data_IF_091382524211
#
_entry.id   IF_091382524211
#
_cell.length_a   1.000
_cell.length_b   1.000
_cell.length_c   1.000
_cell.angle_alpha   90.00
_cell.angle_beta   90.00
_cell.angle_gamma   90.00
#
_symmetry.space_group_name_H-M   'P 1'
#
loop_
_entity.id
_entity.type
_entity.pdbx_description
1 polymer ?
#
# COMPACT_ATOMS: atom_id res chain seq x y z
N UNK A 1 -23.94 51.33 31.91
CA UNK A 1 -25.43 51.20 31.84
C UNK A 1 -25.11 49.55 31.31
N UNK A 2 -25.45 48.48 32.31
CA UNK A 2 -25.26 46.74 32.55
C UNK A 2 -26.36 47.03 30.49
N UNK A 3 -26.33 46.59 29.92
CA UNK A 3 -27.04 46.08 28.97
C UNK A 3 -27.78 44.50 29.52
N UNK A 4 -29.32 44.59 29.91
CA UNK A 4 -29.85 43.39 30.13
C UNK A 4 -30.17 42.78 28.87
N UNK A 5 -29.84 41.78 28.49
CA UNK A 5 -29.61 41.18 27.19
C UNK A 5 -30.63 40.03 27.75
N UNK A 6 -32.18 39.97 27.18
CA UNK A 6 -33.17 39.22 27.80
C UNK A 6 -32.57 38.08 26.46
N UNK A 7 -32.40 37.51 27.28
CA UNK A 7 -32.61 35.69 26.19
C UNK A 7 -33.41 35.75 25.60
N UNK A 8 -33.78 34.98 24.61
CA UNK A 8 -34.73 34.65 23.58
C UNK A 8 -35.39 33.43 24.54
N UNK A 9 -36.29 32.79 24.38
CA UNK A 9 -37.15 31.27 24.87
C UNK A 9 -36.39 30.45 24.10
N UNK A 10 -35.99 29.17 24.95
CA UNK A 10 -35.51 28.11 24.05
C UNK A 10 -36.07 27.54 23.16
N UNK A 11 -37.02 27.97 22.61
CA UNK A 11 -38.09 27.11 21.34
C UNK A 11 -37.88 28.28 20.48
N UNK A 12 -37.71 29.43 21.02
CA UNK A 12 -37.01 30.31 19.77
C UNK A 12 -35.77 30.20 19.21
N UNK A 13 -35.24 30.22 20.31
CA UNK A 13 -33.65 29.34 19.95
C UNK A 13 -33.35 28.67 19.18
N UNK A 14 -34.30 27.43 19.62
CA UNK A 14 -33.85 25.98 18.71
C UNK A 14 -34.40 26.39 17.36
N UNK A 15 -35.11 27.13 17.07
CA UNK A 15 -35.76 27.09 15.88
C UNK A 15 -34.96 28.31 14.98
N UNK A 16 -34.36 28.96 15.50
CA UNK A 16 -33.02 29.92 14.88
C UNK A 16 -32.19 28.72 14.54
N UNK A 17 -31.73 27.75 15.85
CA UNK A 17 -30.78 27.44 14.95
C UNK A 17 -30.84 25.71 14.30
N UNK A 18 -32.18 25.61 14.32
CA UNK A 18 -32.30 24.73 12.99
C UNK A 18 -32.82 25.26 11.42
N UNK A 19 -33.14 26.27 11.55
CA UNK A 19 -33.06 27.27 10.44
C UNK A 19 -31.33 27.61 9.69
N UNK A 20 -30.88 28.26 10.53
CA UNK A 20 -29.81 28.07 10.23
C UNK A 20 -28.32 27.06 10.03
N UNK A 21 -29.13 25.96 10.73
CA UNK A 21 -28.25 24.34 9.85
C UNK A 21 -28.61 24.31 8.95
N UNK A 22 -30.36 24.20 8.28
CA UNK A 22 -30.66 24.13 7.71
C UNK A 22 -30.24 24.99 6.19
N UNK A 23 -29.98 26.34 6.10
CA UNK A 23 -29.40 27.02 5.39
C UNK A 23 -27.86 26.96 5.20
N UNK A 24 -27.13 26.82 6.30
CA UNK A 24 -25.94 25.69 6.20
C UNK A 24 -25.60 24.85 5.17
N UNK A 25 -26.24 23.70 5.67
CA UNK A 25 -26.51 22.41 4.54
C UNK A 25 -27.01 22.52 2.99
N UNK A 26 -27.96 23.50 2.89
CA UNK A 26 -28.43 23.81 1.52
C UNK A 26 -27.11 24.82 1.07
N UNK A 27 -26.28 25.56 1.90
CA UNK A 27 -25.07 25.84 0.67
C UNK A 27 -23.96 25.11 0.72
N UNK A 28 -23.97 24.49 1.47
CA UNK A 28 -22.64 23.12 1.27
C UNK A 28 -23.31 22.45 -0.18
N UNK A 29 -24.18 21.48 -0.51
CA UNK A 29 -24.95 21.34 -1.18
C UNK A 29 -24.70 22.01 -2.87
N UNK A 30 -25.43 23.16 -2.63
CA UNK A 30 -24.95 24.11 -3.76
C UNK A 30 -23.64 24.69 -4.18
N UNK A 31 -22.43 24.88 -3.14
CA UNK A 31 -21.07 24.64 -3.37
C UNK A 31 -20.57 23.49 -3.89
N UNK A 32 -21.05 22.53 -3.70
CA UNK A 32 -20.92 21.08 -3.93
C UNK A 32 -21.28 20.72 -5.40
N UNK A 33 -22.65 21.01 -5.44
CA UNK A 33 -23.26 20.51 -6.63
C UNK A 33 -22.80 21.28 -8.42
N UNK A 34 -21.39 22.82 -7.88
CA UNK A 34 -21.13 23.34 -8.41
C UNK A 34 -19.69 23.10 -9.22
N UNK A 35 -19.54 21.99 -8.46
CA UNK A 35 -17.77 21.18 -8.49
C UNK A 35 -17.69 20.54 -10.18
N UNK A 36 -18.71 19.50 -10.19
CA UNK A 36 -18.67 19.17 -11.54
C UNK A 36 -18.98 19.65 -12.10
N UNK A 37 -18.30 19.44 -13.53
CA UNK A 37 -18.72 20.12 -15.36
C UNK A 37 -20.04 19.51 -15.58
N UNK A 38 -20.22 19.85 -16.53
CA UNK A 38 -21.79 19.28 -17.16
C UNK A 38 -21.49 17.37 -17.53
N UNK A 39 -20.73 17.18 -17.98
CA UNK A 39 -19.86 16.13 -18.42
C UNK A 39 -19.40 15.13 -17.22
N UNK A 40 -18.99 15.80 -16.09
CA UNK A 40 -18.65 15.26 -14.18
C UNK A 40 -20.41 14.45 -14.13
N UNK A 41 -20.87 15.62 -14.13
CA UNK A 41 -22.17 15.50 -13.84
C UNK A 41 -22.61 14.14 -13.89
N UNK A 42 -23.08 13.85 -15.49
CA UNK A 42 -23.12 13.13 -16.09
C UNK A 42 -23.07 11.58 -15.57
N UNK A 43 -21.46 11.69 -15.85
CA UNK A 43 -20.27 10.65 -15.31
C UNK A 43 -20.64 10.22 -13.47
N UNK A 44 -21.16 10.73 -12.68
CA UNK A 44 -21.32 11.03 -11.34
C UNK A 44 -23.54 9.88 -11.60
N UNK A 45 -23.82 10.84 -11.96
CA UNK A 45 -25.30 10.17 -11.94
C UNK A 45 -25.33 8.68 -12.85
N UNK A 46 -24.59 8.66 -13.91
CA UNK A 46 -23.76 7.07 -14.27
C UNK A 46 -23.88 5.88 -12.31
N UNK A 47 -23.09 6.14 -11.63
CA UNK A 47 -22.76 5.50 -10.39
C UNK A 47 -24.59 5.05 -9.93
N UNK A 48 -25.35 5.75 -10.08
CA UNK A 48 -26.44 5.10 -9.58
C UNK A 48 -27.11 4.36 -10.85
N UNK A 49 -26.51 3.82 -11.38
CA UNK A 49 -27.42 2.86 -12.94
C UNK A 49 -26.35 1.25 -12.74
N UNK A 50 -27.41 0.56 -13.08
CA UNK A 50 -26.66 -0.97 -13.15
C UNK A 50 -25.86 -0.53 -13.93
N UNK A 51 -24.26 -1.91 -13.81
CA UNK A 51 -23.26 -2.16 -14.43
C UNK A 51 -23.49 -3.43 -15.85
N UNK A 52 -23.02 -3.37 -16.51
CA UNK A 52 -23.30 -4.07 -17.78
C UNK A 52 -22.95 -5.26 -17.26
N UNK A 53 -22.14 -5.62 -16.23
CA UNK A 53 -21.83 -7.26 -16.12
C UNK A 53 -22.24 -7.36 -14.41
N UNK A 54 -23.11 -6.48 -13.97
CA UNK A 54 -23.35 -6.99 -12.65
C UNK A 54 -24.71 -6.19 -12.37
N UNK A 55 -25.64 -7.17 -10.79
CA UNK A 55 -26.68 -6.45 -10.95
C UNK A 55 -26.31 -5.18 -9.47
N UNK A 56 -25.11 -5.06 -9.02
CA UNK A 56 -25.18 -4.00 -8.56
C UNK A 56 -24.38 -3.29 -9.31
N UNK A 57 -25.02 -1.29 -9.03
CA UNK A 57 -24.42 -0.32 -9.15
C UNK A 57 -22.94 -0.06 -9.25
N UNK A 58 -22.32 0.55 -9.89
CA UNK A 58 -20.89 1.25 -10.03
C UNK A 58 -20.47 1.90 -8.55
N UNK A 59 -21.52 2.56 -8.18
CA UNK A 59 -21.51 3.26 -6.42
C UNK A 59 -21.07 2.19 -5.44
N UNK A 60 -22.19 0.74 -5.62
CA UNK A 60 -22.22 0.11 -4.59
C UNK A 60 -20.91 -0.98 -4.82
N UNK A 61 -20.16 -0.95 -5.94
CA UNK A 61 -19.24 -1.72 -6.11
C UNK A 61 -17.91 -1.34 -5.96
N UNK A 62 -17.65 0.58 -5.75
CA UNK A 62 -16.91 1.14 -5.52
C UNK A 62 -16.63 1.49 -3.70
N UNK A 63 -18.12 0.86 -3.24
CA UNK A 63 -17.93 1.40 -2.10
C UNK A 63 -16.99 -0.52 -1.27
N UNK A 64 -16.77 -0.88 -1.54
CA UNK A 64 -16.49 -2.65 -1.37
C UNK A 64 -14.70 -2.11 -1.63
N UNK A 65 -14.07 -2.13 -0.65
CA UNK A 65 -13.03 -2.16 -0.26
C UNK A 65 -12.36 -3.81 -0.41
N UNK A 66 -10.63 -3.89 -0.77
CA UNK A 66 -10.24 -4.98 -0.58
C UNK A 66 -10.54 -5.96 0.45
N UNK A 67 -10.68 -7.27 0.15
CA UNK A 67 -11.22 -8.71 1.31
C UNK A 67 -9.94 -9.57 1.68
N UNK A 68 -9.09 -9.19 0.80
CA UNK A 68 -7.98 -10.21 0.89
C UNK A 68 -6.49 -10.01 -0.14
N UNK A 69 -5.55 -9.71 0.62
CA UNK A 69 -4.05 -9.54 1.04
C UNK A 69 -3.44 -10.47 -0.29
N UNK A 70 -3.68 -9.97 -1.76
CA UNK A 70 -3.48 -10.63 -3.29
C UNK A 70 -3.02 -9.57 -4.10
N UNK A 71 -2.04 -10.20 -5.47
CA UNK A 71 -2.37 -9.26 -6.21
C UNK A 71 -2.98 -8.97 -7.15
N UNK A 72 -3.77 -9.83 -7.40
CA UNK A 72 -5.26 -9.88 -8.13
C UNK A 72 -6.10 -8.59 -7.28
N UNK A 73 -6.01 -8.86 -5.84
CA UNK A 73 -7.15 -8.11 -5.06
C UNK A 73 -5.97 -6.24 -4.76
N UNK A 74 -5.03 -6.37 -5.05
CA UNK A 74 -4.34 -5.20 -4.97
C UNK A 74 -4.40 -4.60 -6.25
N UNK A 75 -4.71 -5.33 -7.78
CA UNK A 75 -5.03 -4.29 -9.05
C UNK A 75 -6.33 -4.25 -8.83
N UNK A 76 -7.19 -4.59 -8.16
CA UNK A 76 -8.87 -4.27 -7.88
C UNK A 76 -8.78 -2.94 -7.31
N UNK A 77 -8.33 -2.83 -6.41
CA UNK A 77 -7.87 -1.81 -5.51
C UNK A 77 -7.60 -0.61 -6.02
N UNK A 78 -6.49 -0.99 -7.11
CA UNK A 78 -5.60 0.00 -7.86
C UNK A 78 -6.79 0.57 -9.28
N UNK A 79 -7.25 -0.02 -9.45
CA UNK A 79 -8.67 0.10 -10.51
C UNK A 79 -9.74 0.86 -10.13
N UNK A 80 -10.34 0.27 -8.82
CA UNK A 80 -11.14 1.02 -8.18
C UNK A 80 -10.86 2.56 -7.24
N UNK A 81 -9.33 2.34 -7.12
CA UNK A 81 -9.14 4.13 -6.86
C UNK A 81 -9.22 4.73 -8.39
N UNK A 82 -8.32 4.29 -9.29
CA UNK A 82 -8.12 4.99 -11.15
C UNK A 82 -10.08 5.47 -11.51
N UNK A 83 -10.58 4.60 -11.19
CA UNK A 83 -12.31 4.71 -11.30
C UNK A 83 -12.59 5.96 -10.55
N UNK A 84 -12.27 6.64 -9.29
CA UNK A 84 -12.49 7.54 -8.48
C UNK A 84 -12.12 8.63 -9.03
N UNK A 85 -10.48 8.03 -9.09
CA UNK A 85 -9.68 9.38 -9.38
C UNK A 85 -9.82 9.99 -10.75
N UNK A 86 -10.52 9.22 -11.84
CA UNK A 86 -10.35 9.64 -13.73
C UNK A 86 -11.97 10.51 -13.34
N UNK A 87 -12.36 10.59 -12.71
CA UNK A 87 -13.58 12.00 -12.10
C UNK A 87 -12.77 13.06 -12.38
N UNK A 88 -11.67 13.00 -11.76
CA UNK A 88 -11.16 14.38 -11.98
C UNK A 88 -11.57 15.43 -11.22
N UNK A 89 -12.12 15.26 -9.98
CA UNK A 89 -12.53 16.59 -9.09
C UNK A 89 -12.04 17.33 -8.59
N UNK A 90 -10.63 17.64 -9.39
CA UNK A 90 -9.91 18.64 -8.12
C UNK A 90 -10.08 19.26 -7.11
N UNK A 91 -9.09 19.58 -6.11
CA UNK A 91 -9.18 19.79 -4.80
C UNK A 91 -9.00 21.81 -4.75
N UNK A 92 -8.61 22.07 -5.84
CA UNK A 92 -8.84 23.74 -5.93
C UNK A 92 -10.01 24.32 -5.34
N UNK A 93 -10.91 23.64 -5.40
CA UNK A 93 -12.75 24.24 -5.57
C UNK A 93 -12.62 23.75 -4.13
N UNK A 94 -12.05 22.66 -2.80
CA UNK A 94 -12.59 22.58 -2.30
C UNK A 94 -12.00 22.96 -0.75
N UNK A 95 -10.68 23.69 -0.80
CA UNK A 95 -10.48 24.95 0.00
C UNK A 95 -11.40 25.56 0.93
N UNK A 96 -11.85 26.32 0.34
CA UNK A 96 -13.26 26.81 0.73
C UNK A 96 -14.40 25.61 1.50
N UNK A 97 -15.24 24.78 1.76
CA UNK A 97 -15.45 23.39 2.22
C UNK A 97 -15.07 23.17 3.26
N UNK A 98 -15.62 23.19 4.60
CA UNK A 98 -15.62 22.55 5.82
C UNK A 98 -15.03 21.17 5.58
N UNK A 99 -13.96 20.40 6.07
CA UNK A 99 -13.73 19.54 5.54
C UNK A 99 -14.40 18.44 6.86
N UNK A 100 -14.71 18.61 7.87
CA UNK A 100 -15.51 17.82 8.81
C UNK A 100 -17.02 17.85 7.97
N UNK A 101 -17.61 18.56 7.23
CA UNK A 101 -18.89 18.80 6.81
C UNK A 101 -19.00 17.25 5.45
N UNK A 102 -17.65 17.68 4.62
CA UNK A 102 -17.45 17.13 3.49
C UNK A 102 -17.32 15.11 4.04
N UNK A 103 -16.78 15.26 4.65
CA UNK A 103 -16.39 13.60 5.51
C UNK A 103 -17.48 12.80 5.98
N UNK A 104 -18.38 14.02 6.50
CA UNK A 104 -20.00 13.41 6.81
C UNK A 104 -20.65 13.26 5.94
N UNK A 105 -20.83 13.81 4.95
CA UNK A 105 -21.49 13.94 3.84
C UNK A 105 -20.93 12.33 3.07
N UNK A 106 -19.74 12.22 3.20
CA UNK A 106 -19.30 11.46 2.23
C UNK A 106 -19.63 9.94 3.27
N UNK A 107 -19.49 10.08 4.70
CA UNK A 107 -19.71 8.99 5.14
C UNK A 107 -21.39 8.32 4.82
N UNK A 108 -22.27 9.25 4.88
CA UNK A 108 -23.47 9.12 4.77
C UNK A 108 -23.22 8.45 3.08
N UNK A 109 -23.22 8.96 1.88
CA UNK A 109 -23.44 8.33 1.05
C UNK A 109 -22.94 6.97 1.27
N UNK A 110 -21.60 6.96 2.22
CA UNK A 110 -21.28 5.43 2.04
C UNK A 110 -21.74 4.45 2.20
N UNK A 111 -22.96 4.99 3.35
CA UNK A 111 -24.04 4.49 4.49
C UNK A 111 -25.69 4.30 3.65
N UNK A 112 -25.58 5.26 2.82
CA UNK A 112 -26.70 5.10 2.19
C UNK A 112 -27.28 4.16 0.62
N UNK A 113 -27.97 3.60 0.65
CA UNK A 113 -28.71 2.72 -0.50
C UNK A 113 -28.76 3.56 -1.78
N UNK A 114 -28.01 3.21 -3.01
CA UNK A 114 -27.83 4.00 -4.05
C UNK A 114 -29.37 4.19 -4.45
N UNK A 115 -30.64 3.38 -4.23
CA UNK A 115 -32.25 3.87 -4.35
C UNK A 115 -32.28 5.00 -3.60
N UNK A 116 -32.30 5.41 -2.30
CA UNK A 116 -31.96 6.27 -1.73
C UNK A 116 -31.49 7.53 -2.10
N UNK A 117 -29.89 7.27 -2.50
CA UNK A 117 -29.90 8.58 -3.16
C UNK A 117 -30.22 8.76 -4.23
N UNK A 118 -30.96 8.31 -4.99
CA UNK A 118 -31.63 8.29 -6.24
C UNK A 118 -32.82 9.27 -5.91
N UNK A 119 -33.23 8.74 -5.41
CA UNK A 119 -34.29 10.10 -4.87
C UNK A 119 -34.51 11.22 -4.35
N UNK A 120 -33.33 11.58 -3.94
CA UNK A 120 -32.67 13.02 -3.47
C UNK A 120 -33.54 13.65 -4.58
N UNK A 121 -33.38 15.23 -4.14
CA UNK A 121 -33.54 16.15 -4.99
C UNK A 121 -32.10 16.21 -5.53
N UNK A 122 -32.06 17.30 -6.97
CA UNK A 122 -31.05 16.94 -7.90
C UNK A 122 -29.61 17.62 -7.32
N UNK A 123 -29.87 18.35 -6.42
CA UNK A 123 -28.92 19.48 -5.98
C UNK A 123 -28.27 18.32 -4.67
N UNK A 124 -28.82 17.75 -3.68
CA UNK A 124 -28.55 16.98 -2.77
C UNK A 124 -27.91 15.38 -3.57
N UNK A 125 -28.64 14.99 -4.15
CA UNK A 125 -28.09 13.72 -5.17
C UNK A 125 -26.56 14.24 -5.66
N UNK A 126 -26.68 15.26 -6.32
CA UNK A 126 -24.76 15.84 -6.95
C UNK A 126 -24.00 15.90 -5.84
N UNK A 127 -24.32 16.63 -5.08
CA UNK A 127 -23.69 17.00 -3.77
C UNK A 127 -23.22 15.51 -2.79
N UNK A 128 -23.88 14.75 -2.67
CA UNK A 128 -23.96 13.47 -1.76
C UNK A 128 -22.53 12.54 -2.67
N UNK A 129 -22.61 12.23 -4.32
CA UNK A 129 -22.25 11.64 -5.41
C UNK A 129 -21.09 12.62 -5.30
N UNK A 130 -20.44 14.33 -5.56
CA UNK A 130 -19.24 14.66 -5.13
C UNK A 130 -18.49 14.54 -4.01
N UNK A 131 -19.38 14.31 -2.98
CA UNK A 131 -18.86 14.53 -1.54
C UNK A 131 -17.98 12.96 -1.44
N UNK A 132 -18.89 11.79 -2.08
CA UNK A 132 -18.81 10.11 -1.72
C UNK A 132 -16.99 10.27 -2.91
N UNK A 133 -17.38 10.87 -4.40
CA UNK A 133 -16.07 10.40 -4.85
C UNK A 133 -14.76 11.42 -4.28
N UNK A 134 -15.08 12.22 -3.54
CA UNK A 134 -13.74 13.48 -3.12
C UNK A 134 -13.01 12.20 -2.13
N UNK A 135 -13.89 11.93 -1.02
CA UNK A 135 -13.60 11.40 -0.01
C UNK A 135 -13.21 9.97 -0.16
N UNK A 136 -13.78 9.35 -0.79
CA UNK A 136 -13.47 7.91 -1.48
C UNK A 136 -12.43 7.50 -2.33
N UNK A 137 -12.00 8.09 -3.36
CA UNK A 137 -10.58 8.38 -3.77
C UNK A 137 -9.20 8.24 -3.01
N UNK A 138 -8.99 9.60 -1.68
CA UNK A 138 -8.47 9.02 -1.05
C UNK A 138 -8.39 7.84 -0.15
N UNK A 139 -9.95 7.79 0.17
CA UNK A 139 -9.87 6.70 1.31
C UNK A 139 -9.47 4.73 0.44
N UNK A 140 -10.03 5.02 -1.33
CA UNK A 140 -9.39 3.68 -1.83
C UNK A 140 -8.25 3.70 -2.38
N UNK A 141 -7.33 4.88 -2.58
CA UNK A 141 -5.64 4.64 -2.30
C UNK A 141 -4.93 4.20 -1.09
N UNK A 142 -6.10 4.65 0.13
CA UNK A 142 -4.99 4.38 1.36
C UNK A 142 -5.55 2.80 1.70
N UNK A 143 -6.55 2.11 0.88
CA UNK A 143 -6.87 0.61 1.30
C UNK A 143 -5.67 -0.06 0.31
N UNK A 144 -5.31 0.69 -1.12
CA UNK A 144 -4.88 0.15 -2.26
C UNK A 144 -3.40 -0.02 -1.41
N UNK A 145 -2.55 1.19 -0.64
CA UNK A 145 -1.59 1.18 0.05
C UNK A 145 -1.12 0.02 1.19
N UNK A 146 -2.58 -0.45 1.99
CA UNK A 146 -2.71 -1.28 3.00
C UNK A 146 -2.50 -2.65 2.72
N UNK A 147 -3.09 -2.52 1.07
CA UNK A 147 -2.83 -4.26 0.84
C UNK A 147 -1.30 -4.18 0.32
N UNK A 148 -0.26 -3.48 -0.36
CA UNK A 148 0.82 -3.51 -1.24
C UNK A 148 1.41 -3.99 0.45
N UNK A 149 1.50 -2.94 1.56
CA UNK A 149 1.79 -3.50 2.59
C UNK A 149 2.43 -4.34 3.21
N UNK A 150 0.90 -4.73 3.41
CA UNK A 150 0.64 -6.30 3.36
C UNK A 150 1.78 -7.45 2.78
N UNK A 151 1.38 -6.87 1.62
CA UNK A 151 1.82 -8.17 0.66
C UNK A 151 3.41 -8.00 0.52
N UNK A 152 3.66 -6.53 0.62
CA UNK A 152 5.65 -6.64 0.74
C UNK A 152 5.83 -7.32 2.15
N UNK A 153 5.03 -7.28 3.29
CA UNK A 153 5.30 -7.87 4.31
C UNK A 153 5.65 -9.24 4.72
N UNK A 154 4.75 -10.03 3.48
CA UNK A 154 4.57 -11.57 3.46
C UNK A 154 5.90 -11.75 2.76
N UNK A 155 6.08 -11.06 1.23
CA UNK A 155 7.34 -11.61 0.84
C UNK A 155 8.66 -11.30 1.25
N UNK A 156 9.04 -10.35 1.78
CA UNK A 156 9.91 -10.11 2.80
C UNK A 156 10.02 -11.37 3.88
N UNK A 157 9.13 -11.44 4.75
CA UNK A 157 9.05 -12.90 5.57
C UNK A 157 9.18 -14.15 4.75
N UNK A 158 8.52 -14.27 3.85
CA UNK A 158 8.92 -16.00 3.02
C UNK A 158 10.19 -15.65 2.05
N UNK A 159 10.85 -14.35 1.63
CA UNK A 159 12.32 -14.44 1.11
C UNK A 159 13.30 -14.61 2.67
N UNK A 160 12.84 -14.22 3.87
CA UNK A 160 13.69 -14.73 4.95
C UNK A 160 13.56 -15.96 5.47
N UNK A 161 12.63 -17.07 5.56
CA UNK A 161 12.12 -17.87 5.79
C UNK A 161 13.14 -19.09 4.51
N UNK A 162 13.19 -18.58 3.19
CA UNK A 162 13.98 -19.05 2.59
C UNK A 162 14.95 -19.41 2.76
N UNK A 163 15.68 -17.97 2.97
CA UNK A 163 17.39 -17.90 3.48
C UNK A 163 17.74 -18.17 4.45
N UNK A 164 16.81 -18.20 5.52
CA UNK A 164 17.36 -19.59 6.74
C UNK A 164 17.10 -20.57 6.67
N UNK A 165 16.43 -21.42 6.14
CA UNK A 165 16.12 -22.89 5.20
C UNK A 165 17.52 -23.04 4.52
N UNK A 166 17.86 -22.31 3.56
CA UNK A 166 19.30 -22.82 2.90
C UNK A 166 20.21 -22.68 4.00
N UNK A 167 20.13 -21.23 4.71
CA UNK A 167 21.53 -21.32 5.63
C UNK A 167 21.24 -22.89 6.75
N UNK A 168 20.56 -22.88 7.18
CA UNK A 168 20.26 -24.29 7.88
C UNK A 168 20.80 -25.76 7.67
N UNK A 169 20.67 -25.67 5.75
CA UNK A 169 21.02 -26.94 5.04
C UNK A 169 22.66 -26.84 5.12
N UNK A 170 22.98 -25.73 4.77
CA UNK A 170 24.12 -25.24 4.29
C UNK A 170 25.48 -25.07 5.71
N UNK A 171 24.68 -25.54 6.38
CA UNK A 171 25.66 -25.11 7.95
C UNK A 171 26.46 -26.50 8.18
N UNK A 172 26.21 -27.72 7.87
CA UNK A 172 26.59 -29.12 8.27
C UNK A 172 28.13 -28.94 6.97
N UNK A 173 27.64 -28.90 5.85
CA UNK A 173 28.75 -28.53 4.64
C UNK A 173 29.61 -27.57 4.90
N UNK A 174 29.09 -26.42 5.63
CA UNK A 174 30.01 -25.68 6.09
C UNK A 174 31.35 -26.35 7.65
N UNK A 175 30.39 -26.52 8.38
CA UNK A 175 31.23 -27.12 9.39
C UNK A 175 32.09 -28.43 9.03
N UNK A 176 31.56 -29.36 7.99
CA UNK A 176 32.82 -30.21 7.49
C UNK A 176 33.98 -29.32 7.05
N UNK A 177 33.60 -28.84 6.47
CA UNK A 177 34.90 -27.94 5.59
C UNK A 177 35.72 -27.49 5.91
N UNK A 178 35.09 -26.23 7.09
CA UNK A 178 36.05 -25.79 8.07
C UNK A 178 36.61 -26.53 8.95
N UNK A 179 36.23 -27.83 9.34
CA UNK A 179 37.38 -28.68 10.16
C UNK A 179 38.63 -28.88 9.51
N UNK A 180 37.98 -29.74 8.04
CA UNK A 180 39.03 -29.84 6.78
C UNK A 180 40.02 -28.60 6.51
N UNK A 181 39.48 -27.79 6.70
CA UNK A 181 40.53 -26.31 6.31
C UNK A 181 41.31 -26.04 7.41
N UNK A 182 41.12 -26.22 8.65
CA UNK A 182 41.19 -25.81 9.94
C UNK A 182 42.35 -27.06 10.35
N UNK A 183 42.31 -28.61 9.84
CA UNK A 183 42.99 -29.28 9.87
C UNK A 183 44.09 -29.35 8.33
N UNK A 184 44.10 -28.97 7.27
CA UNK A 184 44.97 -28.64 6.57
C UNK A 184 46.13 -27.29 7.04
N UNK A 185 45.13 -26.22 7.80
CA UNK A 185 45.86 -25.11 8.50
C UNK A 185 47.06 -25.60 9.52
N UNK A 186 46.23 -26.53 10.25
CA UNK A 186 47.24 -26.69 11.36
C UNK A 186 48.63 -27.02 10.73
N UNK A 187 49.22 -27.67 9.95
CA UNK A 187 49.90 -27.93 9.57
C UNK A 187 50.88 -27.20 9.15
N UNK A 188 50.40 -25.97 8.93
CA UNK A 188 51.33 -24.56 8.61
C UNK A 188 51.79 -24.19 9.50
N UNK A 189 51.29 -24.34 10.95
CA UNK A 189 51.46 -24.20 12.36
C UNK A 189 53.01 -25.28 13.04
N UNK A 190 52.82 -26.08 12.63
CA UNK A 190 53.99 -27.39 13.32
C UNK A 190 55.27 -26.81 12.99
N UNK A 191 55.92 -26.15 13.58
CA UNK A 191 57.48 -25.32 13.36
C UNK A 191 58.61 -27.30 13.29
N UNK A 192 58.03 -28.39 13.33
CA UNK A 192 58.67 -29.42 13.33
C UNK A 192 59.17 -29.75 11.55
N UNK A 193 58.61 -28.92 11.11
CA UNK A 193 58.55 -30.03 9.33
C UNK A 193 59.14 -29.01 8.90
N UNK A 194 59.91 -29.02 7.78
CA UNK A 194 60.33 -27.99 6.64
C UNK A 194 59.50 -27.24 6.00
N UNK A 195 60.03 -26.07 5.78
CA UNK A 195 58.57 -25.05 4.98
C UNK A 195 57.97 -25.64 3.46
N UNK A 196 59.50 -26.20 2.74
CA UNK A 196 59.59 -26.93 1.47
C UNK A 196 58.79 -28.67 1.43
N UNK A 197 58.35 -29.08 2.82
CA UNK A 197 57.97 -30.38 2.59
C UNK A 197 56.08 -30.13 2.86
N UNK A 198 55.83 -29.17 4.07
CA UNK A 198 54.57 -28.58 4.56
C UNK A 198 53.29 -28.44 3.29
N UNK A 199 53.36 -28.32 1.89
CA UNK A 199 52.53 -28.81 0.93
C UNK A 199 52.39 -29.93 0.08
N UNK A 200 53.41 -31.05 0.41
CA UNK A 200 53.17 -31.90 0.01
C UNK A 200 53.12 -32.62 1.25
N UNK A 201 52.68 -32.76 2.50
CA UNK A 201 52.48 -33.26 3.89
C UNK A 201 50.97 -33.22 3.94
N UNK A 202 50.54 -32.06 3.49
CA UNK A 202 48.53 -31.57 3.67
C UNK A 202 48.34 -31.92 2.61
N UNK A 203 48.88 -32.08 1.17
CA UNK A 203 48.65 -33.17 -0.12
C UNK A 203 48.37 -34.52 0.37
N UNK A 204 49.24 -35.27 0.95
CA UNK A 204 48.81 -36.40 1.45
C UNK A 204 48.10 -36.79 2.14
N UNK A 205 47.47 -35.82 2.73
CA UNK A 205 46.39 -35.75 3.88
C UNK A 205 44.72 -35.89 3.40
N UNK A 206 44.98 -34.37 2.46
CA UNK A 206 43.91 -34.10 1.52
C UNK A 206 44.60 -33.49 0.44
N UNK A 207 43.87 -34.55 -0.47
CA UNK A 207 44.34 -34.50 -1.60
C UNK A 207 43.97 -33.35 -2.42
N UNK A 208 44.53 -32.38 -3.23
CA UNK A 208 44.93 -31.54 -4.02
C UNK A 208 43.31 -30.97 -4.83
N UNK A 209 43.11 -31.73 -5.15
CA UNK A 209 41.37 -31.61 -5.70
C UNK A 209 40.42 -31.29 -4.87
N UNK A 210 40.56 -32.32 -4.20
CA UNK A 210 39.40 -32.56 -2.88
C UNK A 210 39.46 -30.90 -2.07
N UNK A 211 40.58 -30.45 -1.54
CA UNK A 211 41.28 -29.22 -1.34
C UNK A 211 40.34 -28.05 -2.25
N UNK A 212 40.51 -28.08 -3.28
CA UNK A 212 40.47 -27.30 -4.52
C UNK A 212 38.65 -27.10 -4.30
N UNK A 213 37.90 -28.16 -4.31
CA UNK A 213 36.46 -28.55 -4.13
C UNK A 213 35.83 -27.80 -2.57
N UNK A 214 36.27 -28.09 -1.43
CA UNK A 214 36.01 -27.49 -0.28
C UNK A 214 36.40 -26.17 -0.47
N UNK A 215 37.60 -25.13 -0.67
CA UNK A 215 37.83 -24.04 -0.90
C UNK A 215 36.46 -23.36 -1.80
N UNK A 216 36.08 -23.95 -3.41
CA UNK A 216 35.10 -23.85 -3.57
C UNK A 216 33.49 -23.54 -3.52
N UNK A 217 33.60 -25.04 -2.27
CA UNK A 217 32.16 -24.51 -1.62
C UNK A 217 31.98 -23.78 -0.56
N UNK A 218 32.95 -23.96 0.10
CA UNK A 218 33.12 -22.75 1.51
C UNK A 218 32.53 -21.51 0.54
N UNK A 219 33.09 -21.31 -0.49
CA UNK A 219 33.27 -19.62 -1.13
C UNK A 219 31.66 -19.39 -1.38
N UNK A 220 30.74 -20.36 -1.98
CA UNK A 220 29.74 -20.89 -2.48
C UNK A 220 28.93 -20.14 -1.06
N UNK A 221 28.73 -21.13 0.01
CA UNK A 221 28.00 -21.40 0.86
C UNK A 221 28.31 -20.18 2.25
N UNK A 222 29.88 -19.64 2.15
CA UNK A 222 29.72 -18.60 3.12
C UNK A 222 29.47 -17.65 2.85
N UNK A 223 28.57 -16.92 3.59
CA UNK A 223 28.16 -15.48 3.80
C UNK A 223 28.74 -14.59 4.58
N UNK A 224 29.01 -13.39 4.22
CA UNK A 224 29.04 -12.13 5.29
C UNK A 224 27.57 -12.19 6.45
N UNK A 225 28.29 -11.35 7.75
CA UNK A 225 26.89 -11.69 8.48
C UNK A 225 25.68 -10.31 8.01
N UNK A 226 26.69 -9.16 6.77
CA UNK A 226 25.66 -8.66 6.69
C UNK A 226 24.10 -8.87 5.59
N UNK A 227 24.69 -9.69 4.79
CA UNK A 227 24.35 -10.26 3.66
C UNK A 227 23.08 -11.38 4.10
N UNK A 228 22.17 -10.92 4.07
CA UNK A 228 20.91 -11.36 4.84
C UNK A 228 19.34 -12.25 4.39
N UNK A 229 19.44 -12.07 3.04
CA UNK A 229 18.43 -12.62 2.13
C UNK A 229 18.39 -12.04 0.65
N UNK A 230 19.42 -11.37 0.26
CA UNK A 230 19.29 -10.89 -1.09
C UNK A 230 18.99 -11.17 -1.95
N UNK A 231 19.49 -12.20 -1.90
CA UNK A 231 19.34 -13.68 -3.51
C UNK A 231 17.94 -14.12 -3.52
N UNK A 232 17.19 -14.11 -2.34
CA UNK A 232 16.42 -15.04 -2.02
C UNK A 232 15.04 -13.87 -2.53
N UNK A 233 15.42 -12.86 -1.94
CA UNK A 233 14.56 -11.40 -2.55
C UNK A 233 14.53 -10.86 -4.06
N UNK A 234 15.36 -11.38 -4.37
CA UNK A 234 15.31 -11.84 -6.41
C UNK A 234 14.66 -12.52 -6.62
N UNK A 235 14.47 -13.78 -6.07
CA UNK A 235 14.05 -15.28 -6.53
C UNK A 235 12.43 -14.43 -6.32
N UNK A 236 11.49 -13.63 -5.03
CA UNK A 236 10.19 -13.50 -5.01
C UNK A 236 10.01 -12.46 -6.46
N UNK A 237 10.91 -11.53 -6.95
CA UNK A 237 10.84 -10.22 -8.21
C UNK A 237 9.52 -11.15 -9.02
N UNK A 238 9.13 -12.81 -8.87
CA UNK A 238 8.53 -13.24 -10.17
C UNK A 238 7.03 -12.80 -9.30
N UNK A 239 6.66 -12.30 -8.05
CA UNK A 239 5.15 -12.26 -7.43
C UNK A 239 4.92 -10.82 -7.17
N UNK A 240 5.78 -10.15 -7.20
CA UNK A 240 6.40 -8.66 -7.30
C UNK A 240 6.02 -8.19 -8.80
N UNK A 241 6.24 -8.25 -9.78
CA UNK A 241 6.03 -8.21 -11.28
C UNK A 241 4.79 -8.33 -11.66
N UNK A 242 3.50 -8.74 -10.64
CA UNK A 242 2.14 -9.43 -11.18
C UNK A 242 1.49 -7.76 -11.15
N UNK A 243 1.68 -6.77 -10.07
CA UNK A 243 1.25 -5.84 -9.68
C UNK A 243 2.13 -4.40 -9.84
N UNK A 244 3.02 -4.61 -9.51
CA UNK A 244 4.03 -3.76 -9.45
C UNK A 244 4.08 -2.78 -10.93
N UNK A 245 4.15 -2.96 -12.09
CA UNK A 245 3.88 -2.47 -13.04
C UNK A 245 2.56 -1.82 -13.49
N UNK A 246 1.59 -2.20 -12.57
CA UNK A 246 -0.10 -1.69 -13.00
C UNK A 246 -0.01 -0.34 -11.83
N UNK A 247 0.72 -0.62 -10.64
CA UNK A 247 1.32 0.81 -9.84
C UNK A 247 1.49 1.51 -10.36
N UNK A 248 2.67 1.46 -10.89
CA UNK A 248 3.76 2.18 -11.60
C UNK A 248 3.44 3.05 -12.84
N UNK A 249 2.38 2.99 -13.59
CA UNK A 249 1.52 3.18 -14.93
C UNK A 249 0.07 4.01 -14.33
N UNK A 250 -0.18 4.05 -13.07
CA UNK A 250 -1.82 4.22 -12.46
C UNK A 250 -1.20 5.50 -11.68
N UNK A 251 -0.41 5.09 -10.70
CA UNK A 251 -0.34 6.47 -9.32
C UNK A 251 0.90 6.95 -9.63
N UNK A 252 0.70 8.01 -9.64
CA UNK A 252 1.43 9.22 -10.07
C UNK A 252 2.28 9.50 -8.64
N UNK A 253 3.74 9.14 -8.21
CA UNK A 253 4.31 9.51 -7.16
C UNK A 253 4.81 10.99 -7.16
N UNK A 254 4.94 11.34 -5.82
CA UNK A 254 5.62 12.94 -5.81
C UNK A 254 6.58 13.08 -4.68
N UNK A 255 7.36 13.48 -4.47
CA UNK A 255 7.90 14.12 -3.27
C UNK A 255 7.07 14.95 -2.16
N UNK A 256 7.39 14.64 -1.07
CA UNK A 256 6.39 15.67 -0.09
C UNK A 256 7.59 16.55 0.04
N UNK A 257 7.10 18.17 0.45
CA UNK A 257 7.68 18.96 0.47
C UNK A 257 9.56 18.99 0.67
N UNK A 258 9.37 17.95 1.73
CA UNK A 258 10.78 18.31 2.65
C UNK A 258 11.96 17.49 1.63
N UNK A 259 11.36 17.04 0.21
CA UNK A 259 12.17 16.09 -0.29
C UNK A 259 12.47 16.40 -2.08
N UNK A 260 11.74 18.07 -2.42
CA UNK A 260 12.04 18.87 -3.17
C UNK A 260 13.71 19.67 -3.41
N UNK A 261 14.10 19.17 -4.19
CA UNK A 261 15.79 19.55 -4.60
C UNK A 261 15.74 20.55 -4.12
N UNK A 262 16.64 21.12 -3.02
CA UNK A 262 16.93 22.74 -3.32
C UNK A 262 17.14 23.37 -4.17
#
# INVERSE_FOLDING_TARGET
>A
MQHRIILPGATTLTRLISEVREKATLRLWNKLALIPSAEQRSQLEMLLGPTDCSRLSLLESLKKGPVTISGPAFNEAIERWKTLNDFGLHAENLSTLPAVRLKNLARYAGMTSVFNIARMSPQKRMAVLVAFVLAWETLALDDALDVLDAMLAVIIRDARKIGQKKRLRSLKDLDKSALALASACSYLLKEETPDESIRAEVFSYIPRQKLAEIITLVREIARPSDDNFHEEMVEQYGRVRRFLPHLLNTVKFSSAPAGLPL
#
